data_IF_515493156934
#
_entry.id   IF_515493156934
#
_cell.length_a   1.000
_cell.length_b   1.000
_cell.length_c   1.000
_cell.angle_alpha   90.00
_cell.angle_beta   90.00
_cell.angle_gamma   90.00
#
_symmetry.space_group_name_H-M   'P 1'
#
loop_
_entity.id
_entity.type
_entity.pdbx_description
1 polymer ?
#
# COMPACT_ATOMS: atom_id res chain seq x y z
N UNK A 1 -32.98 63.19 15.99
CA UNK A 1 -33.22 62.01 16.71
C UNK A 1 -33.24 60.98 15.41
N UNK A 2 -31.89 59.91 15.04
CA UNK A 2 -32.19 59.10 14.41
C UNK A 2 -31.35 58.02 15.73
N UNK A 3 -32.05 56.78 15.20
CA UNK A 3 -31.64 55.94 15.80
C UNK A 3 -30.06 55.24 15.10
N UNK A 4 -29.03 54.99 16.37
CA UNK A 4 -28.08 53.89 15.67
C UNK A 4 -28.28 52.71 15.17
N UNK A 5 -27.64 51.99 14.11
CA UNK A 5 -28.11 50.71 13.30
C UNK A 5 -27.61 49.96 14.40
N UNK A 6 -27.57 49.31 15.58
CA UNK A 6 -27.62 47.47 16.27
C UNK A 6 -26.94 47.45 15.02
N UNK A 7 -25.19 47.37 15.79
CA UNK A 7 -24.30 46.60 14.96
C UNK A 7 -24.96 44.98 15.62
N UNK A 8 -25.12 43.53 14.47
CA UNK A 8 -25.39 42.62 15.01
C UNK A 8 -24.05 42.11 15.64
N UNK A 9 -23.67 41.79 16.81
CA UNK A 9 -22.97 40.83 17.51
C UNK A 9 -23.98 39.76 18.27
N UNK A 10 -23.50 38.56 18.17
CA UNK A 10 -23.29 37.41 18.89
C UNK A 10 -23.86 36.06 17.80
N UNK A 11 -23.30 35.85 16.39
CA UNK A 11 -23.60 34.65 15.78
C UNK A 11 -22.29 34.12 15.89
N UNK A 12 -21.96 32.94 16.62
CA UNK A 12 -20.95 32.29 16.46
C UNK A 12 -20.27 31.65 15.42
N UNK A 13 -18.71 31.32 15.21
CA UNK A 13 -18.62 31.35 13.96
C UNK A 13 -19.05 29.62 13.68
N UNK A 14 -19.18 29.56 12.29
CA UNK A 14 -19.40 27.54 12.62
C UNK A 14 -18.46 27.01 12.56
N UNK A 15 -17.51 27.68 12.80
CA UNK A 15 -15.94 26.77 13.50
C UNK A 15 -16.09 27.28 14.73
N UNK A 16 -16.42 27.90 15.60
CA UNK A 16 -16.61 28.07 17.23
C UNK A 16 -17.15 26.69 17.21
N UNK A 17 -19.00 26.49 16.79
CA UNK A 17 -20.09 25.69 16.78
C UNK A 17 -19.54 24.39 16.55
N UNK A 18 -18.94 23.95 15.64
CA UNK A 18 -18.25 22.75 15.71
C UNK A 18 -17.20 22.38 16.76
N UNK A 19 -16.31 23.33 17.04
CA UNK A 19 -15.46 23.12 18.31
C UNK A 19 -15.55 22.77 19.43
N UNK A 20 -16.88 23.78 20.22
CA UNK A 20 -17.69 23.99 21.40
C UNK A 20 -18.75 22.36 21.38
N UNK A 21 -19.21 21.45 19.97
CA UNK A 21 -19.54 20.58 19.92
C UNK A 21 -18.65 19.42 20.16
N UNK A 22 -17.25 19.22 19.62
CA UNK A 22 -16.34 18.47 19.83
C UNK A 22 -15.94 18.62 21.81
N UNK A 23 -16.14 19.83 22.48
CA UNK A 23 -15.64 19.85 23.37
C UNK A 23 -16.64 19.06 24.08
N UNK A 24 -17.79 19.52 24.20
CA UNK A 24 -19.46 18.70 24.94
C UNK A 24 -19.40 17.17 24.36
N UNK A 25 -18.31 16.58 23.90
CA UNK A 25 -18.58 14.85 23.40
C UNK A 25 -19.70 15.11 22.51
N UNK A 26 -20.64 16.17 21.58
CA UNK A 26 -21.29 15.74 20.66
C UNK A 26 -20.87 15.24 19.43
N UNK A 27 -19.94 14.79 19.23
CA UNK A 27 -19.47 14.04 18.21
C UNK A 27 -20.02 13.41 16.90
N UNK A 28 -21.07 12.65 17.45
CA UNK A 28 -21.85 12.49 16.60
C UNK A 28 -22.78 13.59 15.60
N UNK A 29 -23.23 14.66 16.69
CA UNK A 29 -23.77 16.08 15.77
C UNK A 29 -22.44 17.23 15.02
N UNK A 30 -21.56 16.91 15.79
CA UNK A 30 -20.05 17.63 14.63
C UNK A 30 -20.01 16.86 13.58
N UNK A 31 -19.66 15.35 13.39
CA UNK A 31 -19.61 14.78 12.52
C UNK A 31 -21.06 15.48 11.27
N UNK A 32 -22.11 15.20 11.45
CA UNK A 32 -23.18 15.62 10.81
C UNK A 32 -23.28 16.73 10.42
N UNK A 33 -22.24 17.80 11.24
CA UNK A 33 -22.26 19.03 10.72
C UNK A 33 -20.89 19.41 9.44
N UNK A 34 -20.10 18.73 9.93
CA UNK A 34 -18.74 18.71 8.86
C UNK A 34 -19.60 18.16 7.55
N UNK A 35 -20.34 16.95 7.63
CA UNK A 35 -20.80 16.38 6.33
C UNK A 35 -21.70 17.70 5.71
N UNK A 36 -22.70 18.14 6.26
CA UNK A 36 -22.96 18.80 5.82
C UNK A 36 -22.52 19.96 4.73
N UNK A 37 -21.67 21.14 5.96
CA UNK A 37 -21.06 21.69 5.35
C UNK A 37 -19.88 21.48 4.02
N UNK A 38 -19.03 20.94 4.28
CA UNK A 38 -18.55 19.59 2.99
C UNK A 38 -19.48 19.56 1.76
N UNK A 39 -20.79 18.82 1.91
CA UNK A 39 -21.47 18.32 1.09
C UNK A 39 -22.09 20.05 0.33
N UNK A 40 -22.23 21.11 0.69
CA UNK A 40 -22.76 21.90 0.49
C UNK A 40 -21.46 22.95 -0.42
N UNK A 41 -20.35 22.67 0.28
CA UNK A 41 -18.60 23.35 -0.73
C UNK A 41 -18.65 22.42 -2.15
N UNK A 42 -18.54 20.98 -1.67
CA UNK A 42 -18.34 20.91 -3.05
C UNK A 42 -19.33 20.70 -3.61
N UNK A 43 -20.74 20.55 -3.54
CA UNK A 43 -21.44 21.20 -4.35
C UNK A 43 -21.33 23.03 -5.05
N UNK A 44 -20.93 23.72 -4.33
CA UNK A 44 -20.62 25.21 -4.76
C UNK A 44 -19.38 24.83 -5.60
N UNK A 45 -18.72 23.99 -5.89
CA UNK A 45 -17.38 24.14 -6.49
C UNK A 45 -16.12 24.31 -5.64
N UNK A 46 -16.38 25.00 -4.46
CA UNK A 46 -15.22 25.30 -3.59
C UNK A 46 -14.55 24.21 -2.85
N UNK A 47 -13.91 23.14 -4.07
CA UNK A 47 -12.78 22.17 -3.46
C UNK A 47 -11.95 22.15 -2.41
N UNK A 48 -11.50 23.60 -2.53
CA UNK A 48 -10.48 23.65 -1.53
C UNK A 48 -10.40 23.85 -0.23
N UNK A 49 -12.21 24.65 0.15
CA UNK A 49 -12.53 24.39 1.35
C UNK A 49 -13.14 23.35 1.80
N UNK A 50 -14.01 22.62 0.70
CA UNK A 50 -14.20 21.07 1.31
C UNK A 50 -13.09 20.68 1.47
N UNK A 51 -12.05 20.54 1.06
CA UNK A 51 -10.86 19.69 0.85
C UNK A 51 -9.84 19.82 2.52
N UNK A 52 -10.02 21.42 2.78
CA UNK A 52 -9.44 22.06 4.06
C UNK A 52 -10.66 21.46 5.13
N UNK A 53 -11.80 21.13 4.94
CA UNK A 53 -12.41 20.86 5.97
C UNK A 53 -12.72 19.67 6.23
N UNK A 54 -12.62 18.92 5.20
CA UNK A 54 -12.64 17.04 5.24
C UNK A 54 -11.43 16.83 6.17
N UNK A 55 -9.88 17.45 5.59
CA UNK A 55 -8.56 17.44 6.45
C UNK A 55 -8.71 17.48 7.80
N UNK A 56 -9.47 18.81 8.27
CA UNK A 56 -9.64 19.05 9.62
C UNK A 56 -10.72 18.37 10.55
N UNK A 57 -11.87 18.11 9.91
CA UNK A 57 -12.55 17.47 10.91
C UNK A 57 -12.15 15.23 10.92
N UNK A 58 -11.28 15.23 9.32
CA UNK A 58 -10.31 13.54 9.88
C UNK A 58 -9.75 13.94 11.17
N UNK A 59 -8.56 14.86 11.08
CA UNK A 59 -7.69 15.00 11.73
C UNK A 59 -8.15 15.28 13.67
N UNK A 60 -9.66 16.23 13.78
CA UNK A 60 -10.29 16.18 14.39
C UNK A 60 -10.53 15.07 15.72
N UNK A 61 -11.63 14.73 14.74
CA UNK A 61 -12.14 12.94 15.20
C UNK A 61 -11.38 12.13 15.56
N UNK A 62 -10.38 11.78 15.11
CA UNK A 62 -9.44 11.27 15.30
C UNK A 62 -8.47 11.46 16.52
N UNK A 63 -8.52 12.67 17.19
CA UNK A 63 -7.59 13.16 18.18
C UNK A 63 -8.71 12.96 19.19
N UNK A 64 -9.87 12.68 18.87
CA UNK A 64 -11.01 12.62 20.15
C UNK A 64 -11.82 10.96 19.89
N UNK A 65 -10.84 10.09 19.13
CA UNK A 65 -10.53 8.95 19.29
C UNK A 65 -11.73 8.38 18.51
N UNK A 66 -12.72 9.09 17.79
CA UNK A 66 -13.48 8.85 16.68
C UNK A 66 -13.45 8.04 15.53
N UNK A 67 -12.52 6.75 15.56
CA UNK A 67 -11.82 6.72 14.37
C UNK A 67 -12.92 6.21 13.15
N UNK A 68 -13.88 5.93 13.13
CA UNK A 68 -15.03 5.92 12.02
C UNK A 68 -15.01 6.58 11.66
N UNK A 69 -15.56 8.02 12.26
CA UNK A 69 -16.03 9.16 11.40
C UNK A 69 -14.84 9.95 10.82
N UNK A 70 -13.75 9.71 11.71
CA UNK A 70 -12.13 10.56 10.73
C UNK A 70 -12.22 9.93 9.25
N UNK A 71 -12.03 8.42 9.64
CA UNK A 71 -11.76 7.31 8.37
C UNK A 71 -13.19 8.47 7.39
N UNK A 72 -14.03 8.19 7.73
CA UNK A 72 -15.50 8.44 6.96
C UNK A 72 -15.20 9.91 6.39
N UNK A 73 -14.48 10.85 6.98
CA UNK A 73 -14.07 12.28 6.61
C UNK A 73 -12.90 12.04 5.43
N UNK A 74 -12.06 11.70 6.02
CA UNK A 74 -10.61 11.09 5.34
C UNK A 74 -11.26 10.31 3.95
N UNK A 75 -11.73 9.69 4.05
CA UNK A 75 -12.30 8.62 2.28
C UNK A 75 -13.47 10.22 1.57
N UNK A 76 -14.13 10.69 2.36
CA UNK A 76 -14.56 11.88 1.41
C UNK A 76 -13.67 12.89 0.62
N UNK A 77 -12.42 13.41 1.12
CA UNK A 77 -11.18 14.34 1.13
C UNK A 77 -10.94 13.41 -0.07
N UNK A 78 -10.45 12.38 -0.08
CA UNK A 78 -9.97 11.32 -1.44
C UNK A 78 -11.01 10.99 -2.37
N UNK A 79 -12.24 10.84 -2.01
CA UNK A 79 -13.10 10.82 -2.97
C UNK A 79 -13.13 12.08 -4.28
N UNK A 80 -13.03 13.30 -3.28
CA UNK A 80 -13.20 14.55 -3.82
C UNK A 80 -12.18 14.47 -4.87
N UNK A 81 -10.56 14.28 -4.26
CA UNK A 81 -9.66 14.14 -4.76
C UNK A 81 -9.74 13.64 -6.26
N UNK A 82 -10.10 12.33 -6.25
CA UNK A 82 -10.48 11.71 -7.48
C UNK A 82 -11.43 12.01 -8.46
N UNK A 83 -12.41 13.01 -8.14
CA UNK A 83 -13.56 13.01 -8.63
C UNK A 83 -12.72 14.84 -9.62
N UNK A 84 -12.28 15.51 -8.75
CA UNK A 84 -11.87 16.21 -9.23
C UNK A 84 -10.24 16.64 -10.27
N UNK A 85 -9.80 14.79 -10.04
CA UNK A 85 -8.39 15.15 -10.58
C UNK A 85 -7.43 15.71 -9.95
N UNK A 86 -7.31 16.01 -8.36
CA UNK A 86 -6.11 16.31 -7.73
C UNK A 86 -4.94 15.44 -8.21
N UNK A 87 -3.63 15.98 -8.43
CA UNK A 87 -2.78 15.44 -8.58
C UNK A 87 -1.85 15.10 -7.40
N UNK A 88 -1.33 14.01 -7.70
CA UNK A 88 -0.67 13.04 -6.13
C UNK A 88 0.60 14.05 -6.32
N UNK A 89 0.86 14.78 -5.20
CA UNK A 89 1.96 15.97 -4.96
C UNK A 89 2.12 15.29 -3.39
N UNK A 90 3.25 16.30 -2.66
CA UNK A 90 3.82 16.46 -1.49
C UNK A 90 3.08 16.87 -0.65
N UNK A 91 2.21 18.51 -1.26
CA UNK A 91 0.58 18.88 -0.27
C UNK A 91 -0.28 17.75 0.03
N UNK A 92 -0.94 17.54 -0.64
CA UNK A 92 -1.76 16.45 -0.93
C UNK A 92 -1.53 14.95 0.03
N UNK A 93 -0.28 14.35 -0.14
CA UNK A 93 0.16 13.50 0.60
C UNK A 93 0.60 13.75 1.92
N UNK A 94 1.15 14.96 2.36
CA UNK A 94 1.14 15.65 3.51
C UNK A 94 -0.04 15.97 4.46
N UNK A 95 -1.48 16.10 4.09
CA UNK A 95 -3.02 15.78 4.23
C UNK A 95 -3.13 14.16 4.82
N UNK A 96 -2.86 13.77 3.62
CA UNK A 96 -3.05 12.38 4.45
C UNK A 96 -2.36 11.36 5.42
N UNK A 97 -1.13 11.90 5.60
CA UNK A 97 0.22 11.86 6.53
C UNK A 97 -0.45 11.93 7.82
N UNK A 98 -0.85 13.59 7.91
CA UNK A 98 -1.53 14.14 9.13
C UNK A 98 -2.55 13.75 9.39
N UNK A 99 -3.72 13.12 8.64
CA UNK A 99 -4.66 11.99 9.02
C UNK A 99 -4.57 10.83 9.42
N UNK A 100 -3.30 10.06 8.79
CA UNK A 100 -2.88 8.60 9.25
C UNK A 100 -2.29 8.71 10.96
N UNK A 101 -1.29 9.94 10.84
CA UNK A 101 -0.63 9.93 12.18
C UNK A 101 -1.50 10.56 13.36
N UNK A 102 -2.63 10.81 12.90
CA UNK A 102 -4.23 10.82 14.20
C UNK A 102 -4.40 9.68 14.18
N UNK A 103 -4.55 8.70 14.01
CA UNK A 103 -5.21 7.60 14.13
C UNK A 103 -3.78 7.18 14.86
N UNK A 104 -3.07 7.27 15.40
CA UNK A 104 -2.07 6.71 16.10
C UNK A 104 -1.58 5.20 15.95
N UNK A 105 -1.65 4.32 15.51
CA UNK A 105 -2.15 2.86 15.13
C UNK A 105 -3.06 2.54 16.46
N UNK A 106 -3.88 3.49 16.72
CA UNK A 106 -4.93 2.99 18.01
C UNK A 106 -6.18 2.40 17.18
N UNK A 107 -6.28 2.37 16.06
CA UNK A 107 -7.46 1.87 15.18
C UNK A 107 -6.61 1.31 13.89
N UNK A 108 -6.10 0.27 13.62
CA UNK A 108 -5.37 -0.15 12.21
C UNK A 108 -6.36 -0.63 11.53
N UNK A 109 -7.21 -1.11 11.39
CA UNK A 109 -8.40 -2.05 10.74
C UNK A 109 -9.02 -0.22 9.71
N UNK A 110 -9.71 0.68 11.16
CA UNK A 110 -9.39 2.22 9.86
C UNK A 110 -8.64 2.88 9.31
N UNK A 111 -7.46 2.71 9.62
CA UNK A 111 -6.67 3.59 9.27
C UNK A 111 -6.22 2.85 7.87
N UNK A 112 -5.78 1.58 7.69
CA UNK A 112 -5.50 0.60 6.74
C UNK A 112 -6.97 0.77 5.38
N UNK A 113 -8.08 1.03 5.93
CA UNK A 113 -9.25 1.17 5.15
C UNK A 113 -9.12 2.44 4.52
N UNK A 114 -8.61 3.35 5.13
CA UNK A 114 -8.34 4.92 4.94
C UNK A 114 -7.33 4.94 3.76
N UNK A 115 -5.96 4.33 4.17
CA UNK A 115 -4.69 4.32 3.12
C UNK A 115 -5.20 3.72 1.61
N UNK A 116 -6.18 2.56 2.22
CA UNK A 116 -6.64 1.56 1.22
C UNK A 116 -7.22 2.96 0.02
N UNK A 117 -8.17 3.75 0.65
CA UNK A 117 -8.64 4.48 -0.29
C UNK A 117 -7.44 5.90 -1.53
N UNK A 118 -6.58 6.01 -0.01
CA UNK A 118 -5.40 6.89 -0.48
C UNK A 118 -4.57 6.47 -1.68
N UNK A 119 -4.46 4.57 -1.59
CA UNK A 119 -3.22 4.23 -2.39
C UNK A 119 -4.34 3.93 -3.70
N UNK A 120 -6.06 4.05 -3.55
CA UNK A 120 -6.90 4.25 -5.08
C UNK A 120 -6.58 5.46 -5.77
N UNK A 121 -6.89 6.69 -5.09
CA UNK A 121 -6.28 7.52 -5.76
C UNK A 121 -5.22 7.87 -6.49
N UNK A 122 -4.09 7.33 -5.57
CA UNK A 122 -2.87 7.71 -6.18
C UNK A 122 -2.98 6.84 -7.73
N UNK A 123 -3.59 5.51 -7.75
CA UNK A 123 -3.53 4.52 -8.98
C UNK A 123 -4.26 5.19 -10.12
N UNK A 124 -5.40 6.56 -9.65
CA UNK A 124 -6.08 7.06 -10.59
C UNK A 124 -6.16 8.18 -10.79
N UNK A 125 -4.88 9.05 -10.28
CA UNK A 125 -4.63 10.22 -10.70
C UNK A 125 -3.17 10.54 -10.49
N UNK A 126 -2.61 9.68 -10.05
CA UNK A 126 -1.03 9.46 -10.05
C UNK A 126 -0.36 8.72 -11.70
N UNK A 127 0.94 8.57 -11.80
CA UNK A 127 1.47 8.08 -12.84
C UNK A 127 2.05 6.51 -12.31
N UNK A 128 1.62 6.46 -11.41
CA UNK A 128 2.29 4.32 -10.74
C UNK A 128 0.89 3.57 -10.90
N UNK A 129 1.39 2.78 -11.91
CA UNK A 129 -0.14 1.81 -12.02
C UNK A 129 -0.47 0.99 -10.83
N UNK A 130 0.54 1.11 -10.15
CA UNK A 130 0.47 -0.07 -8.47
C UNK A 130 0.19 1.19 -7.38
N UNK A 131 0.15 2.39 -7.50
CA UNK A 131 -0.01 3.44 -6.95
C UNK A 131 1.27 4.13 -6.33
N UNK A 132 1.37 4.77 -5.61
CA UNK A 132 2.34 5.69 -4.96
C UNK A 132 2.93 5.23 -3.66
N UNK A 133 4.48 5.37 -4.27
CA UNK A 133 5.56 4.47 -3.28
C UNK A 133 5.14 4.92 -2.04
N UNK A 134 4.91 5.91 -1.40
CA UNK A 134 5.34 6.47 -0.21
C UNK A 134 3.83 5.69 0.53
N UNK A 135 2.76 5.73 0.03
CA UNK A 135 1.21 5.32 0.34
C UNK A 135 1.44 3.92 0.35
N UNK A 136 2.05 3.64 -0.61
CA UNK A 136 1.99 1.52 -0.23
C UNK A 136 3.15 1.41 0.79
N UNK A 137 3.89 2.12 0.99
CA UNK A 137 4.90 2.27 2.20
C UNK A 137 4.11 2.34 3.49
N UNK A 138 3.45 3.53 4.07
CA UNK A 138 2.74 3.45 4.81
C UNK A 138 1.16 2.41 5.11
N UNK A 139 0.52 2.39 4.64
CA UNK A 139 -0.06 0.67 4.61
C UNK A 139 0.34 -0.29 4.80
N UNK A 140 2.01 -0.35 4.55
CA UNK A 140 2.81 -1.98 4.94
C UNK A 140 2.62 -1.52 6.20
N UNK A 141 3.21 -0.28 6.28
CA UNK A 141 3.40 -0.15 7.85
C UNK A 141 2.20 -0.19 9.14
N UNK A 142 0.94 0.12 8.59
CA UNK A 142 -0.21 -0.42 9.52
C UNK A 142 -0.30 -2.02 9.52
N UNK A 143 0.25 -2.45 8.17
CA UNK A 143 -0.16 -4.11 8.35
C UNK A 143 0.54 -4.96 9.04
N UNK A 144 2.03 -4.75 9.28
CA UNK A 144 2.83 -4.40 10.01
C UNK A 144 2.69 -4.86 11.45
N UNK A 145 2.06 -3.86 11.71
CA UNK A 145 1.76 -3.37 13.04
C UNK A 145 0.83 -4.34 13.32
N UNK A 146 -0.58 -4.95 12.66
CA UNK A 146 -1.78 -5.48 12.84
C UNK A 146 -1.26 -7.09 12.56
N UNK A 147 0.25 -7.74 12.26
CA UNK A 147 0.80 -8.75 11.69
C UNK A 147 0.43 -9.43 10.80
N UNK A 148 -0.85 -8.61 9.80
CA UNK A 148 -1.22 -9.17 8.73
C UNK A 148 0.24 -9.19 7.49
N UNK A 149 1.22 -10.22 7.68
CA UNK A 149 2.21 -9.97 7.21
C UNK A 149 1.66 -10.37 5.45
N UNK A 150 0.76 -10.88 4.87
CA UNK A 150 0.50 -10.91 3.85
C UNK A 150 0.23 -10.12 2.81
N UNK A 151 -0.96 -8.91 3.83
CA UNK A 151 -1.50 -7.50 3.32
C UNK A 151 0.17 -6.92 3.20
N UNK A 152 0.77 -6.67 4.13
CA UNK A 152 2.20 -5.87 4.61
C UNK A 152 2.76 -6.49 3.28
N UNK A 153 3.27 -7.47 3.20
CA UNK A 153 3.95 -8.04 1.73
C UNK A 153 3.65 -7.61 0.52
N UNK A 154 2.21 -7.65 0.26
CA UNK A 154 1.89 -7.19 -1.00
C UNK A 154 2.12 -5.53 -0.93
N UNK A 155 2.05 -4.84 -0.12
CA UNK A 155 2.47 -3.13 -0.07
C UNK A 155 3.69 -2.92 -0.13
N UNK A 156 4.53 -3.96 0.27
CA UNK A 156 6.22 -3.51 0.44
C UNK A 156 6.40 -3.40 -1.01
N UNK A 157 6.08 -4.68 -1.75
CA UNK A 157 6.76 -5.15 -3.32
C UNK A 157 6.57 -3.56 -3.99
N UNK A 158 5.83 -2.94 -3.60
CA UNK A 158 5.49 -1.32 -4.14
C UNK A 158 5.72 -0.49 -3.92
N UNK A 159 6.09 0.02 -2.61
CA UNK A 159 6.82 0.93 -2.19
C UNK A 159 8.16 1.44 -1.51
N UNK A 160 8.95 0.73 -2.85
CA UNK A 160 10.37 1.11 -2.93
C UNK A 160 11.26 1.53 -1.47
N UNK A 161 10.99 0.72 -0.88
CA UNK A 161 11.47 0.47 0.99
C UNK A 161 13.00 -0.63 1.02
N UNK A 162 13.47 -0.79 0.72
CA UNK A 162 13.80 -2.38 0.46
C UNK A 162 14.23 -2.42 1.96
N UNK A 163 15.23 -1.48 2.12
CA UNK A 163 15.66 -1.33 3.38
C UNK A 163 15.28 -2.33 4.84
N UNK A 164 14.03 -1.71 4.75
CA UNK A 164 12.70 -1.34 5.80
C UNK A 164 12.08 -2.93 5.35
N UNK A 165 12.17 -3.11 4.04
CA UNK A 165 11.15 -4.45 3.86
C UNK A 165 11.79 -5.72 4.12
N UNK A 166 13.32 -5.73 3.97
CA UNK A 166 14.28 -6.42 4.81
C UNK A 166 13.90 -6.76 6.28
N UNK A 167 14.03 -5.64 7.06
CA UNK A 167 13.79 -5.75 8.42
C UNK A 167 12.80 -6.15 8.96
N UNK A 168 11.57 -5.81 8.11
CA UNK A 168 10.51 -6.79 8.91
C UNK A 168 10.34 -8.36 8.16
N UNK A 169 10.98 -8.38 7.20
CA UNK A 169 10.98 -9.90 6.91
C UNK A 169 11.59 -10.63 8.27
N UNK A 170 13.08 -9.81 8.44
CA UNK A 170 13.96 -10.12 9.47
C UNK A 170 13.29 -10.65 10.99
N UNK A 171 12.06 -9.64 10.74
CA UNK A 171 11.11 -9.76 11.97
C UNK A 171 10.35 -10.75 12.09
N UNK A 172 9.57 -10.88 11.48
CA UNK A 172 8.63 -11.98 10.84
C UNK A 172 9.34 -13.71 10.92
N UNK A 173 10.88 -13.57 10.16
CA UNK A 173 11.56 -14.55 10.43
C UNK A 173 11.87 -15.04 11.72
N UNK A 174 12.06 -14.21 12.36
CA UNK A 174 12.10 -14.85 14.01
C UNK A 174 11.06 -15.22 14.81
N UNK A 175 9.59 -14.96 14.34
CA UNK A 175 8.63 -15.44 14.81
C UNK A 175 8.10 -17.04 13.81
N UNK A 176 8.29 -16.89 12.92
CA UNK A 176 8.28 -18.54 12.35
C UNK A 176 9.53 -19.43 12.80
N UNK A 177 9.22 -20.49 11.75
CA UNK A 177 10.36 -21.60 11.95
C UNK A 177 11.90 -21.43 11.93
N UNK A 178 12.58 -21.60 12.16
CA UNK A 178 14.35 -21.50 12.51
C UNK A 178 14.47 -22.34 10.50
N UNK A 179 14.02 -23.77 10.37
CA UNK A 179 13.77 -24.13 9.07
C UNK A 179 13.24 -23.21 7.45
N UNK A 180 12.68 -22.77 8.19
CA UNK A 180 11.87 -21.67 6.94
C UNK A 180 12.33 -20.36 6.95
N UNK A 181 13.62 -19.89 7.61
CA UNK A 181 14.31 -18.35 7.65
C UNK A 181 14.18 -18.03 6.77
N UNK A 182 14.95 -18.90 5.24
CA UNK A 182 15.37 -18.88 3.69
C UNK A 182 14.26 -18.88 3.12
N UNK A 183 13.03 -19.34 3.54
CA UNK A 183 12.03 -18.72 2.48
C UNK A 183 10.91 -17.61 2.63
N UNK A 184 11.39 -16.61 3.80
CA UNK A 184 11.12 -15.90 3.63
C UNK A 184 11.44 -14.52 2.98
N UNK A 185 13.09 -14.35 2.68
CA UNK A 185 13.56 -13.96 1.97
C UNK A 185 13.87 -14.09 0.54
N UNK A 186 13.96 -15.36 0.48
CA UNK A 186 13.83 -15.88 -1.38
C UNK A 186 12.19 -15.80 -1.69
N UNK A 187 11.55 -15.06 -1.02
CA UNK A 187 10.24 -15.50 -1.64
C UNK A 187 10.00 -13.75 -1.98
N UNK A 188 10.12 -13.02 -1.35
CA UNK A 188 10.60 -11.71 -0.99
C UNK A 188 10.85 -11.60 -2.87
N UNK A 189 12.41 -11.94 -2.85
CA UNK A 189 13.50 -11.47 -4.02
C UNK A 189 12.56 -12.03 -4.90
N UNK A 190 11.98 -12.92 -5.09
CA UNK A 190 11.59 -13.65 -6.64
C UNK A 190 10.35 -13.01 -6.90
N UNK A 191 9.54 -12.14 -6.05
CA UNK A 191 8.33 -11.67 -6.16
C UNK A 191 8.52 -10.24 -6.80
N UNK A 192 10.00 -9.31 -6.46
CA UNK A 192 10.71 -8.71 -6.51
C UNK A 192 11.17 -8.64 -8.22
N UNK A 193 11.81 -9.82 -8.53
CA UNK A 193 12.33 -10.56 -9.37
C UNK A 193 11.20 -10.73 -10.49
N UNK A 194 10.01 -11.22 -10.20
CA UNK A 194 9.07 -11.43 -10.96
C UNK A 194 8.31 -10.02 -11.41
N UNK A 195 8.56 -9.13 -10.87
CA UNK A 195 7.97 -7.02 -10.67
C UNK A 195 9.25 -6.84 -11.55
N UNK A 196 10.27 -7.35 -12.14
CA UNK A 196 11.68 -6.68 -12.80
C UNK A 196 12.24 -5.65 -12.04
N UNK A 197 11.86 -5.70 -10.63
CA UNK A 197 12.72 -4.92 -9.77
C UNK A 197 13.71 -5.76 -9.14
N UNK A 198 15.01 -5.71 -9.99
CA UNK A 198 16.02 -6.06 -9.69
C UNK A 198 16.82 -5.31 -8.65
N UNK A 199 17.14 -3.87 -8.69
CA UNK A 199 17.55 -3.14 -7.68
C UNK A 199 17.13 -3.35 -5.94
N UNK A 200 15.78 -3.79 -6.17
CA UNK A 200 14.91 -3.80 -4.55
C UNK A 200 15.15 -5.70 -4.27
N UNK A 201 15.12 -6.17 -4.92
CA UNK A 201 15.32 -7.57 -4.94
C UNK A 201 16.68 -7.96 -4.47
N UNK A 202 17.67 -7.24 -4.65
CA UNK A 202 19.85 -7.38 -4.28
C UNK A 202 19.69 -6.66 -3.12
N UNK A 203 18.73 -5.12 -2.84
CA UNK A 203 19.32 -4.90 -1.42
C UNK A 203 18.00 -5.39 -0.48
N UNK A 204 17.31 -5.89 -0.61
CA UNK A 204 16.17 -6.72 -0.09
C UNK A 204 17.40 -8.20 0.60
N UNK A 205 17.98 -8.89 -0.24
CA UNK A 205 18.72 -9.69 0.19
C UNK A 205 19.94 -9.59 1.18
N UNK A 206 20.25 -8.32 0.24
CA UNK A 206 21.91 -8.00 1.26
C UNK A 206 21.30 -7.49 2.76
N UNK A 207 20.54 -6.56 2.76
CA UNK A 207 19.90 -6.06 4.34
C UNK A 207 19.89 -7.06 4.93
N UNK A 208 18.94 -8.16 4.09
CA UNK A 208 18.68 -9.64 5.08
C UNK A 208 19.15 -10.09 5.97
N UNK A 209 19.99 -10.56 4.85
CA UNK A 209 21.22 -11.42 5.08
C UNK A 209 22.94 -11.14 6.06
N UNK A 210 22.66 -9.18 5.59
CA UNK A 210 23.65 -8.71 6.65
C UNK A 210 23.22 -8.71 8.48
N UNK A 211 21.28 -8.53 8.72
CA UNK A 211 20.80 -8.99 9.91
C UNK A 211 20.87 -10.69 10.82
N UNK A 212 20.70 -11.30 9.21
CA UNK A 212 20.42 -12.64 9.69
C UNK A 212 21.37 -13.53 8.44
N UNK A 213 22.61 -13.87 8.62
CA UNK A 213 23.29 -14.71 8.01
C UNK A 213 22.67 -16.04 7.70
N UNK A 214 22.55 -16.22 6.57
CA UNK A 214 22.42 -17.50 6.05
C UNK A 214 23.02 -18.44 5.34
N UNK A 215 23.61 -19.57 5.32
CA UNK A 215 23.94 -20.29 4.23
C UNK A 215 23.49 -21.65 3.81
N UNK A 216 22.28 -21.76 2.73
CA UNK A 216 21.62 -22.51 2.51
C UNK A 216 21.52 -22.45 0.94
N UNK A 217 21.02 -23.82 0.56
CA UNK A 217 20.94 -24.02 -1.19
C UNK A 217 20.00 -22.97 -1.67
N UNK A 218 19.45 -22.74 -0.62
CA UNK A 218 17.75 -21.82 -1.36
C UNK A 218 18.83 -20.35 -1.11
N UNK A 219 19.39 -20.28 -0.42
CA UNK A 219 19.82 -18.40 -0.24
C UNK A 219 21.09 -18.73 -1.48
N UNK A 220 22.00 -19.62 -2.24
CA UNK A 220 22.74 -20.16 -3.20
C UNK A 220 22.25 -19.82 -4.20
N UNK A 221 21.16 -20.32 -4.05
CA UNK A 221 20.45 -20.32 -5.59
C UNK A 221 19.50 -18.61 -5.86
N UNK A 222 19.04 -18.23 -4.82
CA UNK A 222 18.82 -16.85 -4.95
C UNK A 222 19.82 -15.82 -5.20
N UNK A 223 20.99 -15.83 -4.44
CA UNK A 223 22.52 -15.29 -5.01
C UNK A 223 22.40 -15.50 -6.63
N UNK A 224 22.58 -16.27 -7.39
CA UNK A 224 22.93 -17.14 -8.23
C UNK A 224 22.22 -16.20 -9.45
N UNK A 225 20.46 -16.79 -8.97
CA UNK A 225 19.56 -16.37 -9.51
C UNK A 225 19.72 -14.46 -10.09
N UNK A 226 19.48 -13.70 -9.23
CA UNK A 226 20.08 -12.22 -9.20
C UNK A 226 21.25 -11.97 -10.44
N UNK A 227 22.38 -12.37 -10.06
CA UNK A 227 23.48 -12.59 -10.88
C UNK A 227 22.74 -12.89 -12.41
N UNK A 228 22.28 -14.03 -12.73
CA UNK A 228 21.83 -14.80 -13.94
C UNK A 228 21.06 -13.62 -14.69
N UNK A 229 19.92 -12.64 -14.15
CA UNK A 229 19.10 -12.53 -14.42
C UNK A 229 19.49 -10.92 -15.01
N UNK A 230 20.60 -10.13 -14.79
CA UNK A 230 21.41 -9.26 -15.50
C UNK A 230 21.51 -9.33 -16.79
N UNK A 231 22.04 -10.37 -17.46
CA UNK A 231 22.37 -11.19 -18.18
C UNK A 231 21.29 -12.20 -19.10
N UNK A 232 21.19 -12.15 -20.85
CA UNK A 232 20.49 -13.04 -21.70
C UNK A 232 21.18 -14.31 -21.14
N UNK A 233 20.79 -15.06 -20.22
CA UNK A 233 21.72 -16.48 -19.99
C UNK A 233 20.21 -17.39 -19.20
N UNK A 234 19.37 -17.72 -20.42
CA UNK A 234 17.93 -18.74 -20.05
C UNK A 234 18.78 -20.03 -19.98
N UNK A 235 19.83 -20.41 -21.12
CA UNK A 235 20.67 -22.05 -20.11
C UNK A 235 21.38 -21.19 -18.90
N UNK A 236 21.53 -20.81 -18.19
CA UNK A 236 22.07 -21.01 -16.90
C UNK A 236 20.63 -20.62 -15.73
N UNK A 237 19.70 -19.98 -16.29
CA UNK A 237 18.58 -19.61 -15.36
C UNK A 237 17.92 -21.40 -15.24
N UNK A 238 17.58 -22.23 -16.73
CA UNK A 238 17.56 -23.62 -16.53
C UNK A 238 17.95 -24.36 -15.42
N UNK A 239 19.12 -24.24 -15.93
CA UNK A 239 20.33 -25.51 -14.79
C UNK A 239 20.22 -25.20 -13.43
N UNK A 240 20.06 -23.62 -12.97
CA UNK A 240 19.77 -23.23 -11.44
C UNK A 240 18.46 -23.78 -11.01
N UNK A 241 17.63 -23.88 -11.76
CA UNK A 241 16.50 -24.25 -11.05
C UNK A 241 16.14 -25.90 -11.22
N UNK A 242 16.77 -26.39 -12.38
CA UNK A 242 17.61 -28.00 -12.09
C UNK A 242 17.99 -28.25 -10.77
N UNK A 243 19.12 -27.76 -10.78
CA UNK A 243 20.28 -28.03 -10.03
C UNK A 243 19.86 -27.80 -8.15
N UNK A 244 18.96 -26.65 -7.85
CA UNK A 244 18.56 -26.01 -7.19
C UNK A 244 16.61 -27.01 -6.74
N UNK A 245 16.51 -27.97 -7.48
CA UNK A 245 15.20 -28.64 -7.79
C UNK A 245 14.18 -28.47 -6.11
N UNK A 246 15.39 -29.65 -5.48
CA UNK A 246 14.57 -29.85 -3.93
C UNK A 246 14.65 -28.74 -2.53
N UNK A 247 15.56 -27.37 -2.85
CA UNK A 247 15.40 -26.20 -1.95
C UNK A 247 14.52 -25.62 -2.80
N UNK A 248 14.15 -25.40 -3.61
CA UNK A 248 12.43 -24.56 -4.71
C UNK A 248 11.71 -25.67 -4.35
N UNK A 249 11.21 -26.70 -3.65
CA UNK A 249 9.87 -27.48 -4.00
C UNK A 249 9.84 -27.48 -2.70
N UNK A 250 10.62 -26.73 -1.43
CA UNK A 250 10.05 -26.33 -0.06
C UNK A 250 8.96 -25.26 -0.46
N UNK A 251 8.53 -24.43 -1.49
CA UNK A 251 7.46 -23.67 -1.72
C UNK A 251 7.01 -23.55 -2.61
N UNK A 252 5.82 -24.59 -2.92
CA UNK A 252 5.25 -24.18 -3.85
C UNK A 252 4.99 -22.95 -4.86
N UNK A 253 4.74 -21.97 -4.01
CA UNK A 253 4.86 -20.67 -5.03
C UNK A 253 5.33 -20.62 -5.61
N UNK A 254 6.96 -20.64 -5.37
CA UNK A 254 8.14 -20.73 -6.26
C UNK A 254 8.08 -20.88 -7.54
N UNK A 255 7.63 -22.06 -8.07
CA UNK A 255 6.80 -22.21 -9.56
C UNK A 255 6.78 -21.52 -10.34
N UNK A 256 5.52 -20.27 -9.68
CA UNK A 256 4.87 -19.42 -10.30
C UNK A 256 5.62 -18.38 -10.95
N UNK A 257 6.13 -17.70 -9.67
CA UNK A 257 7.08 -16.71 -9.34
C UNK A 257 8.52 -17.23 -10.46
N UNK A 258 9.04 -17.94 -10.86
CA UNK A 258 10.29 -18.12 -11.56
C UNK A 258 9.74 -18.75 -13.24
N UNK A 259 8.04 -18.78 -13.08
CA UNK A 259 7.89 -19.29 -14.33
C UNK A 259 7.44 -17.39 -15.08
N UNK A 260 7.11 -16.66 -14.04
CA UNK A 260 6.72 -15.69 -14.56
C UNK A 260 8.31 -14.25 -15.23
N UNK A 261 9.10 -15.12 -14.14
CA UNK A 261 10.43 -14.73 -14.10
C UNK A 261 11.19 -14.72 -15.81
N UNK A 262 11.08 -15.98 -15.91
CA UNK A 262 11.54 -16.68 -17.14
C UNK A 262 10.43 -16.00 -18.38
N UNK A 263 9.51 -15.89 -18.86
CA UNK A 263 8.68 -14.70 -19.63
C UNK A 263 9.02 -13.55 -19.36
N UNK A 264 9.31 -12.71 -18.76
CA UNK A 264 9.88 -11.43 -18.52
C UNK A 264 11.34 -11.60 -18.89
N UNK A 265 12.47 -11.91 -18.30
CA UNK A 265 13.96 -11.84 -19.04
C UNK A 265 14.04 -12.36 -20.01
N UNK A 266 13.31 -13.75 -20.52
CA UNK A 266 14.20 -14.96 -21.43
C UNK A 266 12.61 -15.35 -22.48
N UNK A 267 11.55 -14.14 -22.36
CA UNK A 267 10.54 -14.52 -23.31
C UNK A 267 10.15 -16.49 -23.32
N UNK A 268 10.20 -16.63 -22.54
CA UNK A 268 9.36 -18.31 -21.83
C UNK A 268 8.68 -18.25 -21.97
N UNK A 269 7.71 -18.85 -23.40
CA UNK A 269 6.24 -19.35 -23.18
C UNK A 269 5.55 -20.05 -21.92
N UNK A 270 4.52 -19.65 -21.53
CA UNK A 270 3.78 -20.56 -20.12
C UNK A 270 3.66 -21.70 -20.67
N UNK A 271 4.17 -23.20 -20.31
CA UNK A 271 3.33 -24.36 -20.72
C UNK A 271 1.66 -23.95 -20.95
N UNK A 272 1.23 -24.72 -22.53
CA UNK A 272 0.04 -24.16 -22.62
C UNK A 272 -0.59 -25.44 -21.41
N UNK A 273 -1.91 -25.19 -21.11
CA UNK A 273 -2.51 -25.86 -20.17
C UNK A 273 -3.37 -27.37 -21.02
N UNK A 274 -3.19 -27.94 -20.87
CA UNK A 274 -4.20 -29.33 -21.36
C UNK A 274 -5.33 -28.87 -22.34
N UNK A 275 -6.32 -28.32 -21.39
CA UNK A 275 -7.51 -27.64 -21.90
C UNK A 275 -7.24 -26.81 -23.61
N UNK A 276 -6.26 -26.10 -23.32
CA UNK A 276 -6.07 -24.80 -24.46
C UNK A 276 -5.06 -25.82 -25.44
N UNK A 277 -4.88 -27.31 -25.37
CA UNK A 277 -4.26 -27.41 -26.28
C UNK A 277 -5.22 -28.66 -26.94
N UNK A 278 -5.83 -29.41 -26.15
CA UNK A 278 -7.17 -29.88 -26.74
C UNK A 278 -8.09 -28.80 -27.61
N UNK A 279 -8.89 -27.91 -26.75
CA UNK A 279 -9.46 -27.10 -27.64
C UNK A 279 -8.88 -26.52 -29.27
N UNK A 280 -7.95 -26.27 -28.87
CA UNK A 280 -7.11 -26.11 -30.29
C UNK A 280 -6.87 -27.16 -31.35
N UNK A 281 -6.79 -28.93 -30.58
CA UNK A 281 -7.08 -29.49 -31.25
C UNK A 281 -8.37 -29.79 -31.99
N UNK A 282 -8.98 -29.58 -31.58
CA UNK A 282 -10.68 -29.86 -31.65
C UNK A 282 -11.54 -28.18 -32.86
N UNK A 283 -10.85 -27.55 -32.46
CA UNK A 283 -11.38 -25.92 -33.12
C UNK A 283 -10.75 -25.46 -33.87
N UNK A 284 -9.41 -26.45 -34.87
CA UNK A 284 -8.72 -26.21 -36.11
C UNK A 284 -9.52 -27.03 -37.25
N UNK A 285 -10.79 -27.08 -37.33
CA UNK A 285 -11.14 -28.24 -38.71
C UNK A 285 -13.14 -27.56 -39.03
N UNK A 286 -12.78 -25.91 -39.16
CA UNK A 286 -13.55 -24.85 -40.11
C UNK A 286 -13.30 -24.08 -40.22
#
# INVERSE_FOLDING_TARGET
MVRPIKSTRGAASVADKLEERLKQGDYYGALQMYKTLYSRYAASGDHLRAIELAHTAAVQLANHDQWTASREMGCLLLDLYVANKVPVDESNKSRIKAISEAFRNACPKEEAEFLKHAVKWSKTNGTRQRGDTELQLWLARVYTHEKDFTSANNHYLHAESPVEFAGVLAQHANEGYASESDLFVARAVLQLAALENLRDANEVLATFLAKKPLDTPLINFVKFLLRTLERDALPLFQLLQERYSHALSRDPAFRNFLQIIGQKYYNVQPPQSALSSLMSMFGGGM
#
